data_IF_017022827286
#
_entry.id   IF_017022827286
#
_cell.length_a   1.000
_cell.length_b   1.000
_cell.length_c   1.000
_cell.angle_alpha   90.00
_cell.angle_beta   90.00
_cell.angle_gamma   90.00
#
_symmetry.space_group_name_H-M   'P 1'
#
loop_
_entity.id
_entity.type
_entity.pdbx_description
1 polymer ?
#
# COMPACT_ATOMS: atom_id res chain seq x y z
N UNK A 1 15.58 -1.56 16.64
CA UNK A 1 14.37 -1.51 16.67
C UNK A 1 14.13 0.23 16.79
N UNK A 2 14.02 1.27 16.39
CA UNK A 2 13.74 2.89 17.13
C UNK A 2 12.10 2.84 17.76
N UNK A 3 11.99 2.87 18.95
CA UNK A 3 10.30 3.05 19.57
C UNK A 3 10.03 4.62 19.94
N UNK A 4 10.62 5.71 19.08
CA UNK A 4 10.13 6.56 18.36
C UNK A 4 8.48 6.97 18.16
N UNK A 5 7.44 6.78 18.80
CA UNK A 5 6.03 7.19 18.33
C UNK A 5 6.02 8.56 17.82
N UNK A 6 5.65 8.49 16.35
CA UNK A 6 4.29 9.59 16.13
C UNK A 6 4.71 10.17 14.11
N UNK A 7 5.38 9.35 13.82
CA UNK A 7 4.82 9.55 12.02
C UNK A 7 4.22 8.45 11.37
N UNK A 8 3.37 8.76 10.91
CA UNK A 8 2.48 7.80 9.90
C UNK A 8 3.34 7.97 8.79
N UNK A 9 4.14 6.79 8.19
CA UNK A 9 4.71 7.17 7.40
C UNK A 9 3.80 7.05 5.93
N UNK A 10 3.82 8.15 5.39
CA UNK A 10 3.08 8.54 3.95
C UNK A 10 3.68 8.21 2.72
N UNK A 11 4.73 7.87 3.00
CA UNK A 11 4.84 6.92 2.04
C UNK A 11 5.83 5.53 2.64
N UNK A 12 5.84 4.38 1.61
CA UNK A 12 6.50 2.87 2.61
C UNK A 12 6.79 2.57 1.40
N UNK A 13 8.59 2.18 1.76
CA UNK A 13 9.03 1.48 1.09
C UNK A 13 10.08 0.54 0.78
N UNK A 14 10.16 -0.69 0.05
CA UNK A 14 10.41 -1.85 0.10
C UNK A 14 11.60 -2.27 -0.88
N UNK A 15 12.99 -2.79 -1.05
CA UNK A 15 13.54 -3.60 -1.89
C UNK A 15 13.04 -5.18 -1.97
N UNK A 16 13.13 -5.22 -3.10
CA UNK A 16 12.91 -7.15 -3.12
C UNK A 16 13.90 -7.81 -3.61
N UNK A 17 13.78 -9.09 -3.71
CA UNK A 17 14.97 -9.86 -3.80
C UNK A 17 16.06 -9.88 -4.97
N UNK A 18 15.41 -9.31 -6.46
CA UNK A 18 15.58 -8.79 -7.77
C UNK A 18 16.30 -7.71 -7.50
N UNK A 19 16.44 -6.93 -6.40
CA UNK A 19 16.79 -5.30 -6.06
C UNK A 19 15.99 -4.12 -6.70
N UNK A 20 14.67 -4.85 -7.02
CA UNK A 20 13.88 -3.25 -7.51
C UNK A 20 12.87 -2.73 -6.13
N UNK A 21 13.28 -1.46 -6.56
CA UNK A 21 12.67 -0.97 -5.43
C UNK A 21 10.85 -0.31 -5.39
N UNK A 22 10.14 -0.50 -4.57
CA UNK A 22 8.69 -0.83 -4.54
C UNK A 22 8.42 0.18 -3.23
N UNK A 23 7.50 1.35 -4.03
CA UNK A 23 7.40 2.39 -3.00
C UNK A 23 5.71 2.68 -3.12
N UNK A 24 4.51 2.55 -1.81
CA UNK A 24 3.27 3.33 -1.42
C UNK A 24 3.28 4.19 -0.82
N UNK A 25 2.53 5.36 -1.46
CA UNK A 25 3.03 6.71 -1.05
C UNK A 25 1.08 7.17 -1.17
N UNK A 26 0.75 8.04 -0.70
CA UNK A 26 -0.54 9.13 -1.09
C UNK A 26 0.12 10.29 -1.82
N UNK A 27 -0.99 10.32 -2.84
CA UNK A 27 -0.72 11.64 -3.92
C UNK A 27 -1.59 12.51 -3.05
N UNK A 28 -1.31 13.62 -2.78
CA UNK A 28 -2.30 14.90 -2.22
C UNK A 28 -2.71 15.90 -3.55
N UNK A 29 -1.96 15.76 -4.55
CA UNK A 29 -2.85 16.35 -5.30
C UNK A 29 -4.33 15.66 -5.75
N UNK A 30 -4.15 14.51 -5.95
CA UNK A 30 -5.31 14.13 -6.65
C UNK A 30 -5.39 12.81 -5.04
N UNK A 31 -6.25 12.88 -3.83
CA UNK A 31 -6.07 11.69 -3.06
C UNK A 31 -6.47 11.03 -2.97
N UNK A 32 -5.23 9.47 -3.99
CA UNK A 32 -5.26 8.40 -3.91
C UNK A 32 -3.86 7.74 -3.60
N UNK A 33 -4.22 6.39 -2.82
CA UNK A 33 -3.23 5.39 -3.58
C UNK A 33 -2.43 4.93 -4.11
N UNK A 34 -1.01 5.17 -4.51
CA UNK A 34 -0.54 4.70 -5.71
C UNK A 34 0.86 3.97 -4.73
N UNK A 35 1.04 3.45 -5.96
CA UNK A 35 2.48 2.11 -5.96
C UNK A 35 3.23 2.76 -7.43
N UNK A 36 4.80 2.58 -6.58
CA UNK A 36 5.34 3.13 -7.90
C UNK A 36 6.35 1.56 -7.71
N UNK A 37 6.48 1.25 -8.78
CA UNK A 37 8.00 -0.21 -9.04
C UNK A 37 8.98 0.36 -10.08
N UNK A 38 10.35 0.36 -9.13
CA UNK A 38 11.43 0.89 -9.80
C UNK A 38 12.23 -0.12 -10.43
N UNK A 39 12.78 -0.67 -11.52
CA UNK A 39 13.75 -1.80 -12.07
C UNK A 39 14.29 -1.20 -12.99
N UNK A 40 15.22 -2.16 -13.82
CA UNK A 40 16.44 -1.88 -14.29
C UNK A 40 15.73 -0.99 -15.76
N UNK A 41 14.83 -1.51 -15.85
CA UNK A 41 13.97 -1.15 -17.49
C UNK A 41 13.27 0.94 -16.90
N UNK A 42 12.98 1.23 -15.75
CA UNK A 42 12.30 2.04 -15.57
C UNK A 42 11.34 2.44 -14.59
N UNK A 43 10.59 3.47 -14.54
CA UNK A 43 9.67 3.27 -12.97
C UNK A 43 8.34 3.02 -14.05
N UNK A 44 7.53 2.02 -13.16
CA UNK A 44 6.46 1.58 -13.59
C UNK A 44 5.45 2.37 -12.09
N UNK A 45 4.17 3.12 -12.45
CA UNK A 45 3.11 3.56 -11.89
C UNK A 45 1.96 3.07 -12.12
N UNK A 46 1.85 2.46 -10.97
CA UNK A 46 0.22 2.45 -10.72
C UNK A 46 -0.95 2.98 -9.76
N UNK A 47 -1.47 2.87 -10.05
CA UNK A 47 -3.53 3.71 -9.29
C UNK A 47 -4.01 2.14 -8.07
N UNK A 48 -3.66 2.36 -6.90
CA UNK A 48 -4.05 1.05 -6.29
C UNK A 48 -5.61 1.77 -5.83
N UNK A 49 -5.81 3.16 -5.19
CA UNK A 49 -7.18 3.76 -4.74
C UNK A 49 -7.19 4.84 -5.10
N UNK A 50 -8.82 5.33 -5.41
CA UNK A 50 -8.26 6.78 -5.81
C UNK A 50 -10.12 7.19 -5.28
N UNK A 51 -10.06 8.35 -4.28
CA UNK A 51 -11.53 8.74 -3.51
C UNK A 51 -10.67 10.15 -3.38
N UNK A 52 -11.84 10.67 -2.24
CA UNK A 52 -11.82 11.98 -2.04
C UNK A 52 -11.83 11.80 -0.24
N UNK A 53 -11.59 10.64 -0.01
CA UNK A 53 -11.70 10.28 1.50
C UNK A 53 -10.21 10.58 2.13
N UNK A 54 -10.08 11.07 3.86
CA UNK A 54 -8.64 11.17 3.90
C UNK A 54 -8.13 9.65 3.99
N UNK A 55 -7.24 9.45 3.61
CA UNK A 55 -6.06 8.58 3.35
C UNK A 55 -5.08 8.73 4.48
N UNK A 56 -5.10 7.63 5.27
CA UNK A 56 -3.68 7.36 6.55
C UNK A 56 -3.06 6.02 6.43
N UNK A 57 -2.20 6.12 7.58
CA UNK A 57 -1.70 4.53 7.75
C UNK A 57 -1.19 3.55 6.21
N UNK A 58 -0.19 4.03 6.13
CA UNK A 58 -0.12 3.46 4.50
C UNK A 58 1.58 2.54 5.06
N UNK A 59 1.14 1.27 4.75
CA UNK A 59 2.00 0.62 4.82
C UNK A 59 2.66 -0.23 3.58
N UNK A 60 3.68 -1.24 3.06
CA UNK A 60 3.96 -1.84 2.15
C UNK A 60 4.95 -2.74 2.78
N UNK A 61 4.50 -4.31 2.51
CA UNK A 61 5.30 -5.35 3.02
C UNK A 61 5.73 -6.24 1.80
N UNK A 62 6.15 -6.95 0.84
CA UNK A 62 6.89 -7.84 0.10
C UNK A 62 7.02 -8.72 0.77
N UNK A 63 6.13 -9.82 -0.23
CA UNK A 63 6.44 -11.51 0.21
C UNK A 63 7.44 -12.56 -0.32
N UNK A 64 7.52 -13.06 0.42
CA UNK A 64 9.01 -14.08 -0.78
C UNK A 64 8.92 -13.94 -1.77
N UNK A 65 8.05 -13.93 -2.42
CA UNK A 65 7.79 -13.95 -4.33
C UNK A 65 8.28 -12.37 -4.65
N UNK A 66 8.30 -11.14 -3.71
CA UNK A 66 8.26 -9.75 -4.29
C UNK A 66 7.47 -9.23 -4.38
N UNK A 67 5.83 -10.07 -4.32
CA UNK A 67 4.86 -9.22 -4.38
C UNK A 67 4.55 -8.49 -3.59
N UNK A 68 4.11 -7.04 -3.94
CA UNK A 68 3.52 -6.15 -2.55
C UNK A 68 2.09 -6.00 -2.13
N UNK A 69 2.46 -6.33 -1.00
CA UNK A 69 1.31 -6.55 0.19
C UNK A 69 0.81 -4.93 0.50
N UNK A 70 -0.22 -4.25 0.75
CA UNK A 70 -0.50 -3.04 0.78
C UNK A 70 -1.46 -3.01 1.54
N UNK A 71 -1.53 -1.80 3.16
CA UNK A 71 -2.63 -1.72 3.84
C UNK A 71 -2.69 0.08 3.68
N UNK A 72 -3.62 0.46 4.17
CA UNK A 72 -3.89 1.93 4.28
C UNK A 72 -5.20 1.99 4.81
N UNK A 73 -5.57 3.02 5.12
CA UNK A 73 -6.81 3.11 6.08
C UNK A 73 -7.44 4.55 5.55
N UNK A 74 -9.08 4.64 5.48
CA UNK A 74 -9.37 5.50 4.63
C UNK A 74 -10.74 6.25 6.49
N UNK A 75 -10.70 7.12 5.64
CA UNK A 75 -11.74 8.01 6.73
C UNK A 75 -13.11 8.88 5.47
N UNK A 76 -13.88 7.23 5.52
CA UNK A 76 -15.25 7.51 4.42
C UNK A 76 -16.71 7.91 5.58
N UNK A 77 -17.96 7.34 5.79
CA UNK A 77 -17.88 7.24 7.05
C UNK A 77 -17.56 7.04 8.40
N UNK A 78 -17.17 5.84 8.27
CA UNK A 78 -16.06 5.56 9.31
C UNK A 78 -14.62 4.84 8.96
N UNK A 79 -13.57 5.02 10.12
CA UNK A 79 -12.02 4.77 9.32
C UNK A 79 -12.01 3.13 9.33
N UNK A 80 -11.75 2.64 8.06
CA UNK A 80 -12.14 1.33 7.35
C UNK A 80 -10.08 1.24 6.61
N UNK A 81 -9.86 0.36 7.53
CA UNK A 81 -8.59 -0.39 7.07
C UNK A 81 -8.87 -1.24 5.99
N UNK A 82 -8.38 -0.92 4.55
CA UNK A 82 -8.16 -1.54 3.27
C UNK A 82 -6.73 -1.99 2.90
N UNK A 83 -7.12 -3.72 2.45
CA UNK A 83 -5.67 -4.42 2.37
C UNK A 83 -5.52 -4.74 0.72
N UNK A 84 -4.80 -4.17 -0.14
CA UNK A 84 -4.03 -4.18 -1.44
C UNK A 84 -3.47 -4.94 -1.89
N UNK A 85 -3.57 -5.94 -2.77
CA UNK A 85 -2.73 -7.04 -3.84
C UNK A 85 -2.88 -6.54 -5.54
N UNK A 86 -1.26 -6.49 -5.59
CA UNK A 86 -2.05 -6.96 -7.62
C UNK A 86 -2.58 -7.79 -7.80
N UNK A 87 -3.33 -7.77 -8.81
CA UNK A 87 -3.40 -8.80 -10.14
C UNK A 87 -3.20 -8.55 -11.09
N UNK A 88 -3.33 -9.11 -12.54
CA UNK A 88 -2.87 -9.46 -13.48
C UNK A 88 -3.40 -8.53 -14.21
N UNK A 89 -4.42 -7.24 -13.93
CA UNK A 89 -4.85 -5.98 -14.58
C UNK A 89 -4.61 -4.88 -13.84
N UNK A 90 -4.84 -5.16 -12.51
CA UNK A 90 -5.10 -3.94 -11.54
C UNK A 90 -4.83 -4.29 -10.34
N UNK A 91 -4.57 -3.31 -9.09
CA UNK A 91 -4.96 -3.54 -8.00
C UNK A 91 -6.19 -4.09 -7.33
N UNK A 92 -6.74 -5.21 -6.15
CA UNK A 92 -7.62 -5.61 -5.60
C UNK A 92 -7.37 -4.96 -4.45
N UNK A 93 -8.51 -4.09 -3.45
CA UNK A 93 -8.47 -3.58 -2.71
C UNK A 93 -10.02 -4.28 -1.87
N UNK A 94 -9.60 -4.54 -0.63
CA UNK A 94 -10.59 -5.16 0.42
C UNK A 94 -10.70 -4.57 1.88
N UNK A 95 -11.89 -4.22 2.08
CA UNK A 95 -11.60 -4.24 4.13
C UNK A 95 -11.44 -4.99 4.83
N UNK A 96 -10.26 -4.56 5.63
CA UNK A 96 -9.78 -5.68 6.75
C UNK A 96 -11.25 -5.88 7.62
N UNK A 97 -11.95 -6.92 7.87
CA UNK A 97 -12.72 -6.84 8.33
C UNK A 97 -11.87 -8.07 9.71
N UNK A 98 -12.23 -7.79 10.68
CA UNK A 98 -11.59 -8.67 12.12
C UNK A 98 -12.04 -9.97 11.97
N UNK A 99 -13.76 -10.54 11.21
CA UNK A 99 -13.83 -11.58 11.31
C UNK A 99 -13.59 -12.17 9.55
N UNK A 100 -12.47 -11.90 8.74
CA UNK A 100 -12.00 -13.02 7.87
C UNK A 100 -10.77 -13.18 7.80
N UNK A 101 -9.52 -13.20 9.16
CA UNK A 101 -8.42 -14.02 9.34
C UNK A 101 -8.91 -15.46 9.61
N UNK A 102 -9.28 -16.41 8.79
CA UNK A 102 -8.76 -17.72 9.08
C UNK A 102 -7.25 -18.05 9.27
N UNK A 103 -6.84 -18.76 9.93
CA UNK A 103 -5.31 -19.15 10.64
C UNK A 103 -5.12 -19.79 9.35
N UNK A 104 -3.81 -19.67 9.02
CA UNK A 104 -3.06 -20.63 8.33
C UNK A 104 -2.84 -21.56 8.79
#
# INVERSE_FOLDING_TARGET
>A
MDPARGVGAKAHLAVDPAGQLHVAYLDRSAPAVKYALRDATGRHLDVIEVGNAYVGGIDLVLDAQGQPHISYSVAEEQWVVKYATPTSRRWQSRPCNFLTLKPR
#
